data_IF_100382273431
#
_entry.id   IF_100382273431
#
_cell.length_a   1.000
_cell.length_b   1.000
_cell.length_c   1.000
_cell.angle_alpha   90.00
_cell.angle_beta   90.00
_cell.angle_gamma   90.00
#
_symmetry.space_group_name_H-M   'P 1'
#
loop_
_entity.id
_entity.type
_entity.pdbx_description
1 polymer ?
#
# COMPACT_ATOMS: atom_id res chain seq x y z
N UNK A 1 9.20 -21.24 13.97
CA UNK A 1 7.87 -20.53 14.61
C UNK A 1 8.05 -18.95 15.25
N UNK A 2 6.90 -18.23 14.96
CA UNK A 2 6.37 -17.24 15.06
C UNK A 2 5.97 -17.10 16.74
N UNK A 3 7.07 -16.43 17.56
CA UNK A 3 6.87 -16.01 18.72
C UNK A 3 5.47 -15.00 19.16
N UNK A 4 5.31 -15.32 20.37
CA UNK A 4 3.54 -15.01 20.73
C UNK A 4 3.68 -13.68 20.41
N UNK A 5 3.06 -12.80 20.04
CA UNK A 5 3.03 -11.18 19.34
C UNK A 5 3.81 -10.51 18.63
N UNK A 6 4.94 -11.03 18.32
CA UNK A 6 5.44 -11.17 16.82
C UNK A 6 4.71 -11.28 15.62
N UNK A 7 3.75 -11.84 15.46
CA UNK A 7 3.02 -11.91 14.37
C UNK A 7 1.97 -10.56 13.99
N UNK A 8 1.53 -10.80 12.65
CA UNK A 8 0.15 -10.35 13.03
C UNK A 8 -1.07 -11.02 12.27
N UNK A 9 -2.38 -10.92 12.43
CA UNK A 9 -3.52 -11.66 12.16
C UNK A 9 -3.87 -11.58 10.31
N UNK A 10 -4.05 -12.76 9.49
CA UNK A 10 -4.67 -12.19 8.22
C UNK A 10 -5.66 -13.70 8.37
N UNK A 11 -6.67 -12.96 7.70
CA UNK A 11 -7.86 -13.71 8.11
C UNK A 11 -7.90 -14.68 8.84
N UNK A 12 -8.04 -14.74 10.09
CA UNK A 12 -7.94 -15.60 11.50
C UNK A 12 -6.57 -16.31 11.60
N UNK A 13 -5.76 -16.10 10.97
CA UNK A 13 -4.14 -17.04 10.90
C UNK A 13 -3.28 -15.98 11.39
N UNK A 14 -2.39 -16.32 12.14
CA UNK A 14 -1.27 -15.79 12.61
C UNK A 14 -0.49 -15.56 11.62
N UNK A 15 0.62 -15.09 11.08
CA UNK A 15 1.50 -15.11 10.14
C UNK A 15 2.84 -14.01 10.40
N UNK A 16 4.30 -14.47 9.83
CA UNK A 16 5.23 -13.48 10.41
C UNK A 16 4.80 -12.01 9.31
N UNK A 17 5.49 -11.03 10.05
CA UNK A 17 5.59 -9.78 9.22
C UNK A 17 6.08 -9.63 7.40
N UNK A 18 7.63 -10.32 7.86
CA UNK A 18 8.16 -11.00 6.44
C UNK A 18 6.62 -11.86 5.60
N UNK A 19 6.18 -12.83 6.02
CA UNK A 19 5.24 -13.03 5.07
C UNK A 19 4.03 -12.13 4.89
N UNK A 20 3.50 -11.25 5.59
CA UNK A 20 2.84 -10.26 5.44
C UNK A 20 2.91 -9.55 4.66
N UNK A 21 4.46 -9.52 4.69
CA UNK A 21 5.11 -7.84 3.65
C UNK A 21 4.94 -8.63 1.91
N UNK A 22 5.04 -9.94 2.15
CA UNK A 22 5.64 -10.89 0.45
C UNK A 22 3.91 -10.55 -0.15
N UNK A 23 3.14 -10.88 1.11
CA UNK A 23 1.67 -11.20 0.53
C UNK A 23 1.11 -9.91 -0.16
N UNK A 24 1.47 -8.70 0.78
CA UNK A 24 1.06 -7.53 0.04
C UNK A 24 1.64 -7.05 -1.33
N UNK A 25 3.25 -7.18 -1.10
CA UNK A 25 4.12 -7.02 -2.16
C UNK A 25 2.71 -8.08 -3.36
N UNK A 26 2.79 -9.32 -3.37
CA UNK A 26 1.94 -10.09 -4.49
C UNK A 26 0.81 -9.41 -4.96
N UNK A 27 -0.20 -9.15 -4.63
CA UNK A 27 -1.92 -8.24 -4.43
C UNK A 27 -0.74 -6.94 -5.13
N UNK A 28 -0.19 -6.31 -4.84
CA UNK A 28 0.53 -4.99 -5.59
C UNK A 28 1.13 -5.36 -7.05
N UNK A 29 1.89 -6.91 -7.36
CA UNK A 29 2.18 -7.49 -8.73
C UNK A 29 0.95 -7.69 -8.93
N UNK A 30 -0.49 -8.31 -8.83
CA UNK A 30 -1.11 -9.24 -9.28
C UNK A 30 -2.22 -7.93 -10.34
N UNK A 31 -2.50 -6.79 -9.22
CA UNK A 31 -3.00 -5.64 -9.86
C UNK A 31 -2.46 -5.32 -11.36
N UNK A 32 -0.92 -4.40 -10.84
CA UNK A 32 -0.05 -4.34 -11.92
C UNK A 32 -0.28 -4.94 -13.58
N UNK A 33 0.34 -6.59 -13.10
CA UNK A 33 0.10 -7.64 -14.53
C UNK A 33 -1.40 -7.46 -14.81
N UNK A 34 -2.35 -7.14 -14.19
CA UNK A 34 -4.11 -7.37 -15.03
C UNK A 34 -4.11 -5.56 -15.60
N UNK A 35 -2.98 -4.87 -15.20
CA UNK A 35 -3.33 -3.68 -16.24
C UNK A 35 -2.18 -3.58 -17.12
N UNK A 36 -1.58 -4.52 -17.50
CA UNK A 36 -0.63 -5.19 -18.36
C UNK A 36 0.55 -3.80 -18.11
N UNK A 37 0.88 -3.76 -16.91
CA UNK A 37 2.23 -3.22 -16.78
C UNK A 37 3.48 -4.67 -16.82
N UNK A 38 4.37 -3.80 -16.82
CA UNK A 38 5.53 -4.84 -16.57
C UNK A 38 6.19 -4.36 -14.97
N UNK A 39 6.57 -5.46 -14.59
CA UNK A 39 7.13 -5.51 -13.09
C UNK A 39 8.22 -5.73 -12.68
N UNK A 40 9.27 -5.52 -12.41
CA UNK A 40 10.35 -6.35 -11.92
C UNK A 40 10.66 -5.73 -10.24
N UNK A 41 10.96 -6.65 -9.45
CA UNK A 41 11.93 -6.97 -8.09
C UNK A 41 13.32 -6.57 -8.25
N UNK A 42 13.57 -6.06 -6.93
CA UNK A 42 15.59 -5.50 -6.91
C UNK A 42 15.72 -6.98 -6.45
N UNK A 43 16.71 -7.43 -6.81
CA UNK A 43 17.79 -8.63 -6.45
C UNK A 43 17.86 -8.59 -4.90
N UNK A 44 18.44 -6.98 -4.57
CA UNK A 44 19.16 -6.51 -3.52
C UNK A 44 17.86 -5.60 -2.84
N UNK A 45 17.13 -5.41 -1.48
CA UNK A 45 16.03 -4.42 -1.13
C UNK A 45 16.45 -3.98 0.13
N UNK A 46 17.86 -3.00 -0.56
CA UNK A 46 19.04 -2.12 0.34
C UNK A 46 18.21 -0.38 0.04
N UNK A 47 17.53 -0.33 -0.41
CA UNK A 47 17.12 1.25 -0.97
C UNK A 47 15.21 1.63 -1.22
N UNK A 48 14.82 0.26 0.06
CA UNK A 48 13.34 0.25 0.29
C UNK A 48 12.46 0.34 -0.51
N UNK A 49 13.00 -0.44 -2.09
CA UNK A 49 12.33 0.39 -3.46
C UNK A 49 11.32 -1.33 -3.44
N UNK A 50 10.24 -1.89 -3.09
CA UNK A 50 10.01 -3.21 -3.56
C UNK A 50 9.44 -3.83 -5.01
N UNK A 51 8.99 -3.15 -5.88
CA UNK A 51 9.16 -3.15 -7.20
C UNK A 51 9.41 -2.16 -8.32
N UNK A 52 9.37 -2.41 -9.28
CA UNK A 52 9.79 -1.34 -10.38
C UNK A 52 8.46 -1.46 -11.52
N UNK A 53 7.95 -0.50 -11.67
CA UNK A 53 6.79 -0.26 -12.66
C UNK A 53 7.44 -0.30 -14.11
N UNK A 54 7.54 -1.09 -15.10
CA UNK A 54 7.61 -0.27 -16.60
C UNK A 54 6.03 -0.13 -17.47
N UNK A 55 5.61 0.90 -17.82
CA UNK A 55 4.44 1.04 -18.36
C UNK A 55 4.77 2.45 -19.43
N UNK A 56 4.01 2.15 -20.28
CA UNK A 56 4.05 3.52 -21.43
C UNK A 56 5.12 4.08 -21.59
N UNK A 57 6.67 3.14 -21.50
CA UNK A 57 8.20 3.61 -21.51
C UNK A 57 8.58 4.61 -20.74
N UNK A 58 7.72 4.28 -19.83
CA UNK A 58 8.38 5.12 -18.05
C UNK A 58 8.75 3.95 -16.96
N UNK A 59 9.12 4.36 -16.10
CA UNK A 59 9.44 3.43 -14.77
C UNK A 59 9.30 3.96 -13.03
N UNK A 60 8.35 3.38 -12.67
CA UNK A 60 8.18 4.04 -11.73
C UNK A 60 8.27 2.77 -10.11
N UNK A 61 9.08 4.00 -9.35
CA UNK A 61 9.62 2.92 -8.38
C UNK A 61 8.40 2.93 -7.22
N UNK A 62 8.25 1.93 -6.53
CA UNK A 62 7.05 1.50 -5.50
C UNK A 62 7.59 1.06 -4.52
N UNK A 63 6.97 1.31 -3.36
CA UNK A 63 7.35 1.00 -1.84
C UNK A 63 5.80 0.18 -1.63
N UNK A 64 6.36 -1.01 -0.95
CA UNK A 64 5.04 -1.40 -0.63
C UNK A 64 4.63 -1.68 0.54
N UNK A 65 3.23 -1.15 1.41
CA UNK A 65 2.95 -1.09 2.96
C UNK A 65 1.88 -1.87 3.20
N UNK A 66 1.64 -2.85 3.41
CA UNK A 66 0.26 -3.68 3.89
C UNK A 66 -0.32 -3.27 4.57
N UNK A 67 -1.56 -2.83 4.88
CA UNK A 67 -2.52 -2.80 6.19
C UNK A 67 -3.44 -3.74 5.78
N UNK A 68 -3.35 -4.77 7.17
CA UNK A 68 -4.27 -5.86 7.47
C UNK A 68 -5.30 -5.19 8.49
N UNK A 69 -5.65 -4.12 8.75
CA UNK A 69 -6.27 -4.23 10.17
C UNK A 69 -7.66 -3.05 9.18
N UNK A 70 -8.99 -3.85 9.86
CA UNK A 70 -10.29 -3.32 9.26
C UNK A 70 -11.03 -3.03 10.22
N UNK A 71 -11.07 -1.90 10.40
CA UNK A 71 -12.18 -1.46 11.97
C UNK A 71 -13.29 -1.05 10.37
N UNK A 72 -14.02 -0.93 11.06
CA UNK A 72 -15.86 -0.52 10.50
C UNK A 72 -15.40 0.99 9.81
N UNK A 73 -15.22 1.11 8.88
CA UNK A 73 -14.70 3.21 8.65
C UNK A 73 -14.05 4.05 9.42
N UNK A 74 -13.13 3.40 9.78
CA UNK A 74 -12.13 3.87 10.85
C UNK A 74 -10.97 4.40 9.55
N UNK A 75 -10.33 5.33 10.19
CA UNK A 75 -9.38 6.06 9.31
C UNK A 75 -8.19 4.97 9.54
N UNK A 76 -7.42 4.90 8.30
CA UNK A 76 -5.95 4.19 8.29
C UNK A 76 -4.94 4.98 8.57
N UNK A 77 -3.84 4.85 9.49
CA UNK A 77 -2.26 5.63 9.02
C UNK A 77 -1.46 4.27 8.84
N UNK A 78 -0.67 4.50 8.07
CA UNK A 78 0.60 3.63 7.94
C UNK A 78 1.65 4.59 7.98
N UNK A 79 2.84 4.18 8.57
CA UNK A 79 3.99 5.09 8.39
C UNK A 79 4.94 4.48 7.34
N UNK A 80 5.14 5.77 7.30
CA UNK A 80 6.34 5.76 5.67
C UNK A 80 8.05 5.74 6.41
N UNK A 81 8.81 5.12 6.30
CA UNK A 81 9.93 5.28 6.58
C UNK A 81 10.57 5.58 5.40
N UNK A 82 11.85 6.30 5.40
CA UNK A 82 12.59 7.54 4.59
C UNK A 82 12.62 6.04 3.34
N UNK A 83 12.19 6.08 2.14
CA UNK A 83 12.39 5.60 0.95
C UNK A 83 12.55 6.47 -0.35
N UNK A 84 13.39 6.10 -1.38
CA UNK A 84 13.42 6.51 -2.33
C UNK A 84 12.28 5.77 -3.33
N UNK A 85 11.45 5.24 -3.28
CA UNK A 85 10.39 5.09 -3.91
C UNK A 85 9.47 6.57 -4.38
N UNK A 86 9.30 6.39 -5.88
CA UNK A 86 8.07 7.58 -6.11
C UNK A 86 6.83 7.69 -5.33
N UNK A 87 6.30 6.01 -5.46
CA UNK A 87 5.10 6.10 -5.10
C UNK A 87 4.93 4.64 -3.81
N UNK A 88 3.84 4.91 -3.27
CA UNK A 88 3.77 4.36 -1.99
C UNK A 88 2.57 3.58 -2.40
N UNK A 89 2.66 2.28 -2.51
CA UNK A 89 1.03 1.11 -2.41
C UNK A 89 0.86 0.60 -1.22
N UNK A 90 -0.44 0.96 -0.93
CA UNK A 90 -0.84 -0.06 0.54
C UNK A 90 -2.26 -0.08 -0.29
N UNK A 91 -1.98 -1.96 0.32
CA UNK A 91 -3.06 -2.84 0.05
C UNK A 91 -3.81 -2.57 1.42
N UNK A 92 -4.67 -2.69 0.99
CA UNK A 92 -6.40 -2.66 2.53
C UNK A 92 -7.07 -3.43 2.24
N UNK A 93 -7.53 -4.36 3.17
CA UNK A 93 -8.44 -5.07 3.18
C UNK A 93 -10.07 -4.38 3.96
N UNK A 94 -11.56 -4.28 3.33
CA UNK A 94 -12.56 -3.52 3.40
C UNK A 94 -13.61 -4.54 3.58
N UNK A 95 -13.93 -4.96 4.45
CA UNK A 95 -14.98 -5.99 4.23
C UNK A 95 -14.95 -6.90 3.53
N UNK A 96 -13.65 -7.76 3.39
CA UNK A 96 -13.23 -8.87 2.45
C UNK A 96 -13.49 -8.53 0.93
N UNK A 97 -13.52 -7.09 0.72
CA UNK A 97 -12.45 -6.55 -0.44
C UNK A 97 -10.78 -6.14 -0.32
N UNK A 98 -10.31 -6.35 -1.04
CA UNK A 98 -9.09 -5.82 -1.36
C UNK A 98 -8.99 -4.48 -2.02
N UNK A 99 -8.65 -3.33 -1.68
CA UNK A 99 -8.16 -2.38 -2.28
C UNK A 99 -6.68 -2.20 -2.59
N UNK A 100 -6.24 -1.25 -3.16
CA UNK A 100 -4.89 -0.92 -3.52
C UNK A 100 -4.93 0.51 -3.41
N UNK A 101 -4.33 1.40 -2.13
CA UNK A 101 -4.61 2.87 -2.04
C UNK A 101 -3.02 3.54 -2.68
N UNK A 102 -3.05 4.31 -3.65
CA UNK A 102 -2.14 4.66 -3.86
C UNK A 102 -1.27 6.01 -3.68
N UNK A 103 -0.16 6.44 -2.89
CA UNK A 103 0.24 7.51 -2.64
C UNK A 103 1.50 8.00 -2.86
N UNK A 104 1.72 9.17 -3.46
CA UNK A 104 2.60 9.89 -4.73
C UNK A 104 3.77 10.00 -3.31
N UNK A 105 4.91 9.35 -2.89
CA UNK A 105 6.00 10.02 -2.15
C UNK A 105 6.40 11.59 -1.98
N UNK A 106 5.81 11.98 -1.32
CA UNK A 106 6.44 13.63 -1.04
C UNK A 106 6.89 13.63 -0.23
N UNK A 107 8.20 12.59 0.37
CA UNK A 107 9.42 12.98 1.30
C UNK A 107 10.29 11.92 1.63
N UNK A 108 11.23 11.51 0.82
CA UNK A 108 12.25 10.62 0.94
C UNK A 108 12.88 10.60 1.89
N UNK A 109 13.17 11.93 2.46
CA UNK A 109 14.34 11.63 3.52
C UNK A 109 13.63 11.28 4.87
N UNK A 110 12.55 11.88 5.01
CA UNK A 110 12.13 12.21 6.47
C UNK A 110 10.64 10.84 6.45
N UNK A 111 10.48 10.48 8.18
CA UNK A 111 9.29 9.41 8.50
C UNK A 111 8.48 10.39 8.15
N UNK A 112 7.03 9.52 7.57
CA UNK A 112 6.18 10.59 7.89
C UNK A 112 4.95 9.57 8.03
N UNK A 113 3.82 9.85 8.36
CA UNK A 113 2.96 8.96 8.77
C UNK A 113 1.53 9.96 7.45
N UNK A 114 0.82 8.54 6.42
CA UNK A 114 -0.10 8.94 5.65
C UNK A 114 -1.80 8.23 6.39
N UNK A 115 -2.49 9.23 6.23
CA UNK A 115 -4.01 8.76 7.06
C UNK A 115 -4.93 9.24 5.75
N UNK A 116 -5.58 8.44 5.95
CA UNK A 116 -7.00 8.16 4.93
C UNK A 116 -7.85 8.09 5.51
N UNK A 117 -9.39 8.10 5.23
CA UNK A 117 -10.44 7.50 6.30
C UNK A 117 -11.60 6.68 4.63
N UNK A 118 -11.75 5.49 5.49
CA UNK A 118 -12.41 4.55 4.14
C UNK A 118 -13.75 4.38 4.57
N UNK A 119 -14.46 5.67 5.38
CA UNK A 119 -15.77 5.58 5.90
C UNK A 119 -15.97 7.06 4.98
N UNK A 120 -17.66 7.42 4.80
CA UNK A 120 -18.24 8.62 4.37
C UNK A 120 -17.87 9.63 5.58
N UNK A 121 -17.72 10.54 5.13
CA UNK A 121 -17.56 11.76 5.54
C UNK A 121 -19.09 11.67 6.79
N UNK A 122 -18.90 11.95 7.66
CA UNK A 122 -19.90 12.74 9.18
C UNK A 122 -19.96 14.21 8.79
N UNK A 123 -21.20 14.89 8.33
CA UNK A 123 -21.19 16.35 7.91
C UNK A 123 -20.32 16.98 7.00
N UNK A 124 -19.68 17.85 7.64
CA UNK A 124 -18.72 19.04 7.25
C UNK A 124 -17.34 18.64 6.44
N UNK A 125 -17.45 16.58 6.59
CA UNK A 125 -15.85 15.85 6.03
C UNK A 125 -16.03 15.92 4.87
N UNK A 126 -16.95 16.12 3.81
CA UNK A 126 -16.42 16.44 2.35
C UNK A 126 -15.46 16.47 1.60
N UNK A 127 -14.31 16.90 2.09
CA UNK A 127 -12.98 16.97 1.75
C UNK A 127 -12.41 15.22 1.52
N UNK A 128 -12.84 14.60 2.92
CA UNK A 128 -12.23 13.57 3.22
C UNK A 128 -12.39 12.29 2.26
N UNK A 129 -14.05 12.32 1.51
CA UNK A 129 -14.27 11.55 0.38
C UNK A 129 -13.50 11.68 -0.65
N UNK A 130 -13.17 12.66 -1.01
CA UNK A 130 -12.97 13.12 -2.13
C UNK A 130 -11.21 12.53 -2.08
N UNK A 131 -10.57 12.49 -1.03
CA UNK A 131 -9.51 12.02 -0.51
C UNK A 131 -9.28 10.77 -1.26
N UNK A 132 -10.19 9.52 -0.40
CA UNK A 132 -10.51 8.38 -0.48
C UNK A 132 -10.47 7.98 -1.89
N UNK A 133 -10.82 8.80 -2.51
CA UNK A 133 -11.44 8.20 -4.15
C UNK A 133 -10.09 8.83 -4.89
N UNK A 134 -9.13 9.62 -4.39
CA UNK A 134 -7.44 9.96 -5.04
C UNK A 134 -6.98 8.70 -4.65
N UNK A 135 -6.87 8.23 -3.73
CA UNK A 135 -5.82 7.11 -3.31
C UNK A 135 -6.25 5.99 -3.90
N UNK A 136 -7.13 5.76 -4.39
CA UNK A 136 -7.35 4.70 -4.90
C UNK A 136 -6.71 4.51 -6.69
N UNK A 137 -6.24 5.69 -7.13
CA UNK A 137 -5.88 6.00 -8.50
C UNK A 137 -4.28 5.74 -8.84
N UNK A 138 -4.20 4.44 -9.22
CA UNK A 138 -2.35 3.93 -9.36
C UNK A 138 -2.05 5.34 -10.55
N UNK A 139 -0.54 5.32 -10.14
CA UNK A 139 0.48 5.97 -11.32
C UNK A 139 0.24 5.54 -12.68
N UNK A 140 -0.21 4.34 -13.12
CA UNK A 140 -0.45 4.02 -14.55
C UNK A 140 -2.35 3.88 -14.81
N UNK A 141 -3.28 4.12 -13.54
CA UNK A 141 -4.52 4.67 -14.22
C UNK A 141 -4.61 6.24 -14.92
N UNK A 142 -4.15 6.78 -15.90
CA UNK A 142 -4.83 7.87 -16.48
C UNK A 142 -5.91 8.02 -17.64
#
# INVERSE_FOLDING_TARGET
>A
MIKKGEGVWLNGVEISRTRKGYIGQQIVIDYLLRKNARVYEPIVDDFRIDLLIEHNKKYISVQVKYHTTMSNGSSIQVKVAPTNAEWIAIPVCVKNKTYIMWYENTSKNKKYTVAFQMSKPKNNQVKKVNFYKLFLKSPIDN
#
